data_IF_724396430692
#
_entry.id   IF_724396430692
#
_cell.length_a   1.000
_cell.length_b   1.000
_cell.length_c   1.000
_cell.angle_alpha   90.00
_cell.angle_beta   90.00
_cell.angle_gamma   90.00
#
_symmetry.space_group_name_H-M   'P 1'
#
loop_
_entity.id
_entity.type
_entity.pdbx_description
1 polymer ?
#
# COMPACT_ATOMS: atom_id res chain seq x y z
N UNK A 1 6.83 -1.08 -22.41
CA UNK A 1 4.86 -0.96 -22.84
C UNK A 1 4.31 -1.02 -21.77
N UNK A 2 3.14 0.10 -20.93
CA UNK A 2 2.47 -0.48 -19.66
C UNK A 2 2.11 -1.51 -19.89
N UNK A 3 2.05 -2.74 -18.91
CA UNK A 3 1.17 -3.55 -18.62
C UNK A 3 -0.22 -2.78 -18.48
N UNK A 4 -1.07 -3.93 -19.24
CA UNK A 4 -2.48 -3.83 -19.03
C UNK A 4 -3.15 -3.89 -17.81
N UNK A 5 -3.39 -2.88 -16.85
CA UNK A 5 -4.27 -2.75 -15.74
C UNK A 5 -5.45 -3.88 -15.86
N UNK A 6 -5.15 -4.84 -14.55
CA UNK A 6 -6.57 -5.69 -13.72
C UNK A 6 -6.34 -5.03 -12.54
N UNK A 7 -7.60 -6.09 -12.18
CA UNK A 7 -7.71 -6.04 -10.57
C UNK A 7 -7.22 -7.39 -10.21
N UNK A 8 -6.91 -6.98 -9.07
CA UNK A 8 -6.02 -8.02 -8.15
C UNK A 8 -6.15 -8.02 -7.02
N UNK A 9 -5.43 -9.18 -6.16
CA UNK A 9 -5.46 -9.47 -4.76
C UNK A 9 -4.40 -10.66 -4.50
N UNK A 10 -4.06 -9.70 -3.49
CA UNK A 10 -2.26 -10.82 -3.20
C UNK A 10 -2.63 -10.73 -1.95
N UNK A 11 -1.88 -11.93 -1.22
CA UNK A 11 -1.53 -12.34 -0.10
C UNK A 11 -0.36 -11.22 -0.27
N UNK A 12 0.57 -10.58 1.16
CA UNK A 12 1.16 -10.17 1.67
C UNK A 12 1.69 -10.38 3.21
N UNK A 13 3.27 -9.68 3.64
CA UNK A 13 2.94 -10.27 5.03
C UNK A 13 4.04 -8.60 5.28
N UNK A 14 3.17 -7.54 5.40
CA UNK A 14 4.02 -6.28 6.15
C UNK A 14 3.52 -5.96 7.12
N UNK A 15 4.79 -5.73 8.23
CA UNK A 15 4.96 -6.07 9.53
C UNK A 15 5.15 -4.02 9.49
N UNK A 16 4.22 -3.72 10.31
CA UNK A 16 4.43 -2.35 11.21
C UNK A 16 6.26 -2.24 11.19
N UNK A 17 6.45 -1.46 11.52
CA UNK A 17 8.19 -1.22 11.62
C UNK A 17 7.69 0.60 12.85
N UNK A 18 9.00 0.41 13.76
CA UNK A 18 9.01 2.01 14.46
C UNK A 18 9.09 2.64 13.70
N UNK A 19 10.03 3.04 12.50
CA UNK A 19 10.24 4.03 11.81
C UNK A 19 10.38 3.44 10.26
N UNK A 20 10.31 4.13 9.47
CA UNK A 20 9.81 4.50 8.22
C UNK A 20 11.05 3.92 7.11
N UNK A 21 10.84 2.26 7.52
CA UNK A 21 11.77 1.34 6.61
C UNK A 21 11.14 1.31 5.30
N UNK A 22 11.70 2.42 4.60
CA UNK A 22 10.90 2.22 2.73
C UNK A 22 11.17 0.68 2.07
N UNK A 23 10.64 -0.13 1.52
CA UNK A 23 10.78 -1.29 0.91
C UNK A 23 10.45 -0.78 -0.69
N UNK A 24 11.49 -0.70 -1.15
CA UNK A 24 11.80 -0.77 -2.54
C UNK A 24 11.60 -2.13 -3.32
N UNK A 25 10.60 -2.32 -4.19
CA UNK A 25 10.54 -3.28 -5.22
C UNK A 25 10.40 -3.38 -6.25
N UNK A 26 11.66 -4.28 -6.97
CA UNK A 26 11.82 -3.86 -8.47
C UNK A 26 10.82 -4.13 -9.13
N UNK A 27 11.11 -3.20 -10.33
CA UNK A 27 9.80 -2.91 -11.42
C UNK A 27 9.61 -4.10 -12.40
N UNK A 28 10.66 -4.90 -12.52
CA UNK A 28 10.53 -6.30 -13.20
C UNK A 28 9.90 -7.34 -12.36
N UNK A 29 10.02 -7.10 -11.26
CA UNK A 29 9.22 -8.28 -10.31
C UNK A 29 7.88 -8.14 -10.51
N UNK A 30 7.30 -9.47 -10.37
CA UNK A 30 5.40 -9.73 -10.51
C UNK A 30 4.67 -9.18 -9.65
N UNK A 31 4.96 -8.70 -8.07
CA UNK A 31 4.87 -7.74 -7.44
C UNK A 31 4.33 -6.34 -8.10
N UNK A 32 5.31 -6.00 -8.66
CA UNK A 32 5.10 -4.75 -9.47
C UNK A 32 4.05 -4.62 -10.26
N UNK A 33 4.63 -5.71 -11.30
CA UNK A 33 3.63 -5.67 -12.61
C UNK A 33 2.26 -5.67 -12.41
N UNK A 34 1.77 -7.03 -11.72
CA UNK A 34 0.40 -7.02 -10.97
C UNK A 34 -0.09 -5.82 -9.99
N UNK A 35 0.67 -5.23 -9.13
CA UNK A 35 0.04 -4.10 -8.13
C UNK A 35 0.12 -2.77 -8.75
N UNK A 36 1.47 -2.12 -9.27
CA UNK A 36 2.03 -0.99 -9.80
C UNK A 36 2.72 -0.99 -8.51
N UNK A 37 3.10 -0.44 -7.19
CA UNK A 37 3.56 -0.46 -6.05
C UNK A 37 5.10 -1.01 -6.44
N UNK A 38 5.97 0.60 -6.25
CA UNK A 38 7.05 0.20 -6.15
C UNK A 38 8.26 0.68 -5.03
N UNK A 39 6.89 1.41 -4.18
CA UNK A 39 7.82 1.37 -2.89
C UNK A 39 6.33 0.82 -2.17
N UNK A 40 6.88 0.68 -0.76
CA UNK A 40 5.68 0.68 0.60
C UNK A 40 6.47 1.01 1.83
N UNK A 41 5.63 1.38 2.68
CA UNK A 41 6.18 1.19 4.12
C UNK A 41 4.92 0.69 5.05
N UNK A 42 5.11 0.34 5.99
CA UNK A 42 4.20 0.21 7.36
C UNK A 42 4.95 0.81 8.75
N UNK A 43 4.15 1.88 9.30
CA UNK A 43 4.90 2.51 10.73
C UNK A 43 4.16 2.84 11.50
N UNK A 44 4.65 3.27 12.63
CA UNK A 44 3.65 3.71 13.87
C UNK A 44 3.15 5.42 12.68
N UNK A 45 2.37 5.92 13.31
CA UNK A 45 2.17 7.18 12.79
C UNK A 45 2.50 7.81 13.80
N UNK A 46 3.46 8.45 14.12
CA UNK A 46 3.71 9.75 14.88
C UNK A 46 3.52 11.07 14.87
N UNK A 47 2.72 11.20 13.45
CA UNK A 47 2.33 12.80 13.33
C UNK A 47 0.73 12.60 14.06
N UNK A 48 0.25 11.46 13.46
CA UNK A 48 -1.38 11.37 14.05
C UNK A 48 -1.95 11.00 15.39
N UNK A 49 -2.71 11.65 16.26
CA UNK A 49 -3.20 12.02 17.34
C UNK A 49 -3.90 10.79 17.14
N UNK A 50 -4.57 10.17 16.64
CA UNK A 50 -5.88 9.42 16.47
C UNK A 50 -5.43 7.80 15.45
N UNK A 51 -4.47 7.52 14.93
CA UNK A 51 -4.47 6.84 14.34
C UNK A 51 -2.94 6.05 15.10
N UNK A 52 -2.78 4.94 15.41
CA UNK A 52 -1.83 4.15 15.58
C UNK A 52 -0.55 4.09 14.54
N UNK A 53 -0.83 3.26 13.27
CA UNK A 53 -0.16 2.89 12.08
C UNK A 53 -0.72 4.23 10.76
N UNK A 54 0.61 3.85 9.78
CA UNK A 54 0.59 4.49 8.68
C UNK A 54 0.90 3.23 7.38
N UNK A 55 0.22 3.41 6.84
CA UNK A 55 0.58 2.68 5.13
C UNK A 55 0.74 3.82 4.45
N UNK A 56 2.03 3.41 4.24
CA UNK A 56 2.69 4.69 2.90
C UNK A 56 3.24 4.01 1.37
N UNK A 57 2.07 4.02 0.16
CA UNK A 57 2.59 4.06 -0.94
C UNK A 57 3.31 4.48 -2.29
N UNK A 58 4.39 3.85 -2.73
CA UNK A 58 4.14 4.86 -3.91
C UNK A 58 4.08 3.99 -5.09
N UNK A 59 3.16 4.50 -6.63
CA UNK A 59 2.54 3.66 -7.24
C UNK A 59 2.63 4.16 -8.51
N UNK A 60 3.25 3.96 -9.94
CA UNK A 60 3.04 3.82 -10.93
C UNK A 60 1.79 4.31 -11.78
N UNK A 61 0.62 3.29 -11.38
CA UNK A 61 -0.86 3.04 -11.59
C UNK A 61 -1.54 3.69 -11.10
N UNK A 62 -2.88 3.83 -11.80
CA UNK A 62 -3.67 3.99 -10.74
C UNK A 62 -5.18 3.25 -10.67
N UNK A 63 -5.17 3.02 -9.32
CA UNK A 63 -5.84 2.05 -8.41
C UNK A 63 -6.29 2.41 -7.32
N UNK A 64 -7.73 1.98 -6.67
CA UNK A 64 -8.28 2.10 -5.83
C UNK A 64 -7.64 0.59 -4.61
N UNK A 65 -6.67 0.80 -3.98
CA UNK A 65 -6.18 -0.19 -2.66
C UNK A 65 -7.26 -0.33 -1.55
N UNK A 66 -7.39 -1.89 -1.47
CA UNK A 66 -7.83 -1.93 0.07
C UNK A 66 -7.04 -3.28 0.94
N UNK A 67 -6.04 -2.26 1.70
CA UNK A 67 -5.71 -3.21 2.52
C UNK A 67 -6.23 -3.68 3.85
N UNK A 68 -6.05 -5.53 4.08
CA UNK A 68 -6.46 -6.18 5.00
C UNK A 68 -5.38 -6.63 6.14
N UNK A 69 -5.47 -6.11 7.35
CA UNK A 69 -5.24 -6.89 8.76
C UNK A 69 -5.38 -7.93 8.92
N UNK A 70 -4.47 -8.57 9.98
CA UNK A 70 -5.02 -10.13 10.60
C UNK A 70 -6.07 -10.46 11.20
N UNK A 71 -6.94 -8.93 11.43
CA UNK A 71 -8.01 -8.66 12.17
C UNK A 71 -9.49 -9.60 11.20
N UNK A 72 -8.89 -8.54 9.94
CA UNK A 72 -9.44 -8.67 8.63
C UNK A 72 -10.42 -7.07 8.75
N UNK A 73 -10.16 -6.20 9.18
CA UNK A 73 -10.37 -5.13 9.20
C UNK A 73 -9.59 -4.59 7.82
N UNK A 74 -10.50 -3.50 7.09
CA UNK A 74 -9.99 -3.18 6.04
C UNK A 74 -9.63 -1.15 5.46
N UNK A 75 -8.57 -0.89 5.03
CA UNK A 75 -7.95 0.83 5.00
C UNK A 75 -7.84 0.60 3.59
N UNK A 76 -9.06 2.03 3.10
CA UNK A 76 -8.93 2.04 1.77
C UNK A 76 -8.06 2.90 1.51
N UNK A 77 -7.37 3.38 0.33
CA UNK A 77 -6.61 4.24 -0.43
C UNK A 77 -6.83 4.13 -1.92
N UNK A 78 -7.37 5.10 -2.04
CA UNK A 78 -7.52 5.38 -4.25
C UNK A 78 -6.34 6.44 -4.67
N UNK A 79 -5.51 5.80 -5.44
CA UNK A 79 -4.53 6.74 -6.25
C UNK A 79 -4.86 7.24 -7.66
N UNK A 80 -5.10 8.33 -7.73
CA UNK A 80 -5.97 8.95 -8.80
C UNK A 80 -4.47 9.35 -10.34
N UNK A 81 -3.45 9.89 -9.51
CA UNK A 81 -2.43 10.71 -10.03
C UNK A 81 -1.24 10.28 -9.92
N UNK A 82 -0.97 9.24 -10.69
CA UNK A 82 0.40 8.19 -10.53
C UNK A 82 1.22 8.38 -10.79
N UNK A 83 1.07 8.97 -12.52
CA UNK A 83 2.19 8.14 -13.53
C UNK A 83 3.29 10.01 -13.35
N UNK A 84 2.80 10.65 -13.11
CA UNK A 84 3.62 12.33 -12.99
C UNK A 84 4.13 12.69 -11.26
N UNK A 85 3.30 12.26 -10.44
CA UNK A 85 3.83 12.42 -8.90
C UNK A 85 4.38 11.51 -8.72
N UNK A 86 6.00 11.69 -7.91
CA UNK A 86 6.46 10.76 -7.06
C UNK A 86 5.59 10.77 -5.61
N UNK A 87 4.44 11.22 -6.05
CA UNK A 87 4.07 11.33 -4.10
C UNK A 87 3.71 9.88 -3.49
N UNK A 88 4.01 10.12 -2.41
CA UNK A 88 3.87 9.16 -1.27
C UNK A 88 1.91 9.87 -0.86
N UNK A 89 1.55 7.96 -0.91
CA UNK A 89 0.07 8.40 -0.53
C UNK A 89 -0.33 7.31 0.50
N UNK A 90 -1.01 8.04 1.71
CA UNK A 90 -0.92 7.17 3.08
C UNK A 90 -1.99 7.22 3.21
N UNK A 91 -2.51 5.75 3.78
CA UNK A 91 -3.42 5.79 4.44
C UNK A 91 -3.33 5.25 6.05
N UNK A 92 -3.63 6.25 7.20
CA UNK A 92 -3.67 5.74 8.72
C UNK A 92 -4.88 5.06 9.04
N UNK A 93 -4.52 4.58 10.00
CA UNK A 93 -5.25 3.63 10.68
C UNK A 93 -4.81 2.94 12.22
N UNK A 94 -5.83 2.14 12.80
CA UNK A 94 -6.12 1.68 13.78
C UNK A 94 -6.42 0.23 13.81
N UNK A 95 -5.37 -0.68 14.45
CA UNK A 95 -5.76 -2.03 14.47
C UNK A 95 -5.12 -2.56 15.39
N UNK A 96 -5.21 -3.71 16.26
CA UNK A 96 -5.16 -4.64 17.68
C UNK A 96 -4.01 -5.60 16.44
N UNK A 97 -4.08 -5.86 15.40
CA UNK A 97 -3.06 -7.02 15.01
C UNK A 97 -2.53 -6.12 13.40
N UNK A 98 -1.66 -5.12 13.50
CA UNK A 98 -1.52 -4.21 12.58
C UNK A 98 -0.96 -4.53 11.18
N UNK A 99 -0.15 -5.49 10.93
CA UNK A 99 0.65 -6.85 10.22
C UNK A 99 -0.56 -6.54 9.44
N UNK A 100 -0.55 -6.22 7.42
CA UNK A 100 -1.15 -6.11 6.64
C UNK A 100 -1.18 -7.43 5.74
N UNK A 101 -2.14 -8.35 5.85
CA UNK A 101 -1.74 -9.69 5.11
C UNK A 101 -2.02 -10.16 3.69
N UNK A 102 -3.39 -8.90 3.25
CA UNK A 102 -3.82 -8.90 2.25
C UNK A 102 -4.24 -7.52 1.80
N UNK A 103 -3.62 -7.38 0.27
CA UNK A 103 -3.97 -6.44 -0.53
C UNK A 103 -5.08 -6.40 -1.98
N UNK A 104 -6.14 -5.61 -1.88
CA UNK A 104 -6.96 -5.67 -2.96
C UNK A 104 -6.89 -4.19 -3.91
N UNK A 105 -6.51 -4.44 -5.33
CA UNK A 105 -6.60 -3.07 -6.09
C UNK A 105 -7.61 -3.84 -7.34
N UNK A 106 -7.90 -2.20 -7.25
CA UNK A 106 -9.35 -2.12 -8.40
C UNK A 106 -8.49 -0.92 -9.47
N UNK A 107 -8.68 -1.19 -10.85
CA UNK A 107 -8.42 -0.37 -11.29
C UNK A 107 -9.21 0.87 -11.86
N UNK A 108 -8.33 1.85 -12.12
CA UNK A 108 -9.18 2.79 -12.37
C UNK A 108 -9.15 3.38 -13.74
#
# INVERSE_FOLDING_TARGET
MPYPRHDFDIQVNWEPKKEGALVWVDKNSDFYKKTGIYMYAIQEAYYSYWYKYQISIHTDDPYAYTFYDEEGDSYDLTVNLPKFSAQTHDVNYNSNMPKIVRVVGKAI
#
